data_IF_495769071733
#
_entry.id   IF_495769071733
#
_cell.length_a   1.000
_cell.length_b   1.000
_cell.length_c   1.000
_cell.angle_alpha   90.00
_cell.angle_beta   90.00
_cell.angle_gamma   90.00
#
_symmetry.space_group_name_H-M   'P 1'
#
loop_
_entity.id
_entity.type
_entity.pdbx_description
1 polymer ?
#
# COMPACT_ATOMS: atom_id res chain seq x y z
N UNK A 1 7.12 1.85 4.84
CA UNK A 1 7.63 1.04 6.17
C UNK A 1 9.73 0.35 6.28
N UNK A 2 9.86 0.17 7.26
CA UNK A 2 11.03 -0.05 7.39
C UNK A 2 10.98 -1.59 7.92
N UNK A 3 12.00 -2.60 7.62
CA UNK A 3 11.75 -4.37 8.08
C UNK A 3 13.18 -3.56 9.63
N UNK A 4 12.26 -4.43 10.89
CA UNK A 4 13.67 -4.38 11.64
C UNK A 4 13.68 -5.72 11.99
N UNK A 5 14.65 -6.44 11.17
CA UNK A 5 15.23 -7.66 10.82
C UNK A 5 14.61 -8.09 9.88
N UNK A 6 14.99 -8.96 9.27
CA UNK A 6 14.59 -10.06 8.47
C UNK A 6 15.34 -11.92 8.13
N UNK A 7 14.35 -12.72 8.88
CA UNK A 7 14.32 -13.39 8.90
C UNK A 7 13.64 -14.52 7.99
N UNK A 8 14.27 -15.39 6.73
CA UNK A 8 13.93 -16.24 6.10
C UNK A 8 13.84 -17.58 7.20
N UNK A 9 12.35 -17.90 7.27
CA UNK A 9 12.46 -19.44 7.92
C UNK A 9 12.47 -20.50 7.46
N UNK A 10 11.55 -20.31 6.03
CA UNK A 10 11.14 -21.36 5.37
C UNK A 10 10.92 -21.46 4.08
N UNK A 11 11.67 -22.21 2.85
CA UNK A 11 10.64 -22.39 1.38
C UNK A 11 9.84 -22.91 2.07
N UNK A 12 8.57 -22.13 1.01
CA UNK A 12 7.58 -22.94 0.72
C UNK A 12 7.15 -23.77 -0.17
N UNK A 13 6.14 -25.04 -0.68
CA UNK A 13 6.10 -25.42 -2.02
C UNK A 13 5.74 -24.72 -3.10
N UNK A 14 4.99 -23.63 -2.76
CA UNK A 14 4.05 -22.60 -3.52
C UNK A 14 5.26 -21.16 -3.77
N UNK A 15 6.49 -21.55 -3.80
CA UNK A 15 7.44 -20.66 -4.36
C UNK A 15 7.71 -19.30 -3.44
N UNK A 16 7.20 -19.35 -2.62
CA UNK A 16 7.06 -17.80 -1.42
C UNK A 16 8.30 -18.22 -0.59
N UNK A 17 8.34 -17.55 0.59
CA UNK A 17 9.12 -18.22 1.93
C UNK A 17 8.48 -17.18 2.89
N UNK A 18 8.46 -18.13 4.21
CA UNK A 18 8.20 -17.56 5.44
C UNK A 18 9.06 -17.29 5.86
N UNK A 19 8.63 -15.82 6.30
CA UNK A 19 9.89 -14.82 6.97
C UNK A 19 9.08 -14.31 8.48
N UNK A 20 10.06 -14.03 9.23
CA UNK A 20 9.69 -13.25 10.16
C UNK A 20 10.72 -11.86 10.54
N UNK A 21 9.98 -10.70 10.61
CA UNK A 21 10.11 -9.40 10.63
C UNK A 21 9.40 -8.52 11.50
N UNK A 22 9.63 -7.43 11.90
CA UNK A 22 8.79 -6.61 12.50
C UNK A 22 9.01 -5.40 11.29
N UNK A 23 7.84 -4.90 10.96
CA UNK A 23 7.37 -3.52 10.14
C UNK A 23 7.19 -2.68 11.25
N UNK A 24 7.97 -1.70 10.59
CA UNK A 24 7.37 -0.33 11.36
C UNK A 24 7.63 0.76 10.00
N UNK A 25 6.21 1.50 10.72
CA UNK A 25 5.89 2.76 9.58
C UNK A 25 6.99 3.69 10.10
N UNK A 26 7.42 4.44 9.33
CA UNK A 26 8.02 5.75 9.18
C UNK A 26 7.54 6.99 8.05
N UNK A 27 7.82 7.95 8.67
CA UNK A 27 7.64 9.80 7.86
C UNK A 27 7.62 9.91 7.08
N UNK A 28 8.30 9.18 6.09
CA UNK A 28 8.77 9.41 4.98
C UNK A 28 6.92 8.53 3.98
N UNK A 29 6.58 9.59 3.44
CA UNK A 29 5.17 9.61 2.72
C UNK A 29 4.87 10.34 1.46
N UNK A 30 4.34 9.40 0.59
CA UNK A 30 3.73 10.14 -0.62
C UNK A 30 2.46 10.82 -0.68
N UNK A 31 1.75 11.19 -1.47
CA UNK A 31 0.71 12.32 -1.10
C UNK A 31 -0.32 11.71 -2.20
N UNK A 32 -1.39 11.35 -1.83
CA UNK A 32 -2.69 11.02 -3.25
C UNK A 32 -4.03 11.36 -2.76
N UNK A 33 -4.52 11.64 -3.63
CA UNK A 33 -5.88 12.67 -3.59
C UNK A 33 -6.66 11.83 -4.55
N UNK A 34 -8.34 12.05 -4.60
CA UNK A 34 -9.03 11.28 -4.78
C UNK A 34 -10.07 11.85 -5.16
N UNK A 35 -10.88 12.65 -6.36
CA UNK A 35 -11.91 13.77 -6.53
C UNK A 35 -13.13 12.60 -7.14
N UNK A 36 -13.99 13.06 -7.17
CA UNK A 36 -15.07 12.63 -8.09
C UNK A 36 -14.90 13.32 -9.16
N UNK A 37 -15.24 12.70 -10.50
CA UNK A 37 -14.95 12.80 -12.07
C UNK A 37 -16.24 13.31 -12.46
N UNK A 38 -16.41 14.38 -12.83
CA UNK A 38 -17.42 15.11 -13.04
C UNK A 38 -17.94 14.23 -14.81
N UNK A 39 -17.49 14.30 -15.58
CA UNK A 39 -17.42 13.77 -16.77
C UNK A 39 -17.33 11.71 -16.64
N UNK A 40 -18.41 11.12 -17.00
CA UNK A 40 -18.37 9.86 -17.46
C UNK A 40 -17.81 9.03 -18.44
N UNK A 41 -16.95 9.60 -18.87
CA UNK A 41 -15.98 9.29 -20.29
C UNK A 41 -14.57 8.24 -19.85
N UNK A 42 -14.58 8.46 -18.61
CA UNK A 42 -13.83 7.51 -18.61
C UNK A 42 -13.85 7.26 -16.99
N UNK A 43 -13.68 5.71 -16.52
CA UNK A 43 -13.81 5.14 -15.16
C UNK A 43 -12.75 5.83 -14.15
N UNK A 44 -11.52 6.51 -14.74
CA UNK A 44 -10.61 7.15 -13.50
C UNK A 44 -9.69 7.74 -14.80
N UNK A 45 -9.10 8.99 -14.09
CA UNK A 45 -7.78 9.28 -14.82
C UNK A 45 -6.51 9.13 -13.21
N UNK A 46 -5.47 9.21 -14.30
CA UNK A 46 -4.67 9.28 -13.24
C UNK A 46 -3.64 10.00 -13.56
N UNK A 47 -2.90 11.30 -12.48
CA UNK A 47 -1.43 11.95 -12.86
C UNK A 47 -0.92 12.01 -11.82
N UNK A 48 0.02 11.68 -12.36
CA UNK A 48 1.72 11.43 -11.36
C UNK A 48 2.42 12.75 -11.12
N UNK A 49 2.99 12.67 -10.14
CA UNK A 49 3.89 14.25 -10.20
C UNK A 49 5.25 13.58 -9.06
N UNK A 50 6.29 13.89 -8.83
CA UNK A 50 7.04 13.58 -8.48
C UNK A 50 8.21 12.69 -8.86
N UNK A 51 8.75 12.24 -8.05
CA UNK A 51 9.71 10.79 -8.58
C UNK A 51 9.24 9.91 -10.22
N UNK A 52 9.39 9.96 -10.55
CA UNK A 52 8.66 9.22 -11.94
C UNK A 52 8.75 7.44 -11.36
N UNK A 53 7.49 7.31 -12.10
CA UNK A 53 7.26 5.59 -12.13
C UNK A 53 6.87 5.15 -14.03
N UNK A 54 7.75 3.96 -13.58
CA UNK A 54 7.81 3.15 -15.50
C UNK A 54 6.47 2.27 -15.14
N UNK A 55 6.13 2.14 -16.14
CA UNK A 55 4.95 1.55 -16.78
C UNK A 55 3.15 1.31 -16.84
N UNK A 56 2.33 1.03 -17.27
CA UNK A 56 1.49 1.40 -17.69
C UNK A 56 0.14 1.78 -16.43
N UNK A 57 -0.53 2.89 -16.58
CA UNK A 57 -1.33 3.48 -15.39
C UNK A 57 -2.10 2.03 -15.05
N UNK A 58 -2.65 1.33 -16.18
CA UNK A 58 -3.10 -0.05 -15.56
C UNK A 58 -2.65 -1.07 -14.41
N UNK A 59 -0.89 -0.58 -14.13
CA UNK A 59 -0.21 -2.17 -13.03
C UNK A 59 -0.11 -0.80 -11.86
N UNK A 60 -0.23 0.46 -12.07
CA UNK A 60 -0.23 1.01 -10.52
C UNK A 60 -1.48 0.32 -9.31
N UNK A 61 -1.34 0.04 -8.83
CA UNK A 61 -1.71 -0.53 -7.39
C UNK A 61 -2.59 0.45 -6.87
N UNK A 62 -2.95 2.13 -6.69
CA UNK A 62 -3.72 2.76 -6.56
C UNK A 62 -5.20 2.46 -7.54
N UNK A 63 -4.71 2.58 -8.92
CA UNK A 63 -5.49 1.96 -9.65
C UNK A 63 -6.30 0.50 -9.53
N UNK A 64 -5.16 -0.74 -9.46
CA UNK A 64 -6.03 -1.85 -9.31
C UNK A 64 -6.37 -1.87 -8.22
N UNK A 65 -6.35 -1.40 -6.94
CA UNK A 65 -7.08 -0.58 -5.60
C UNK A 65 -8.45 -0.27 -5.79
N UNK A 66 -8.52 0.83 -6.80
CA UNK A 66 -10.53 1.21 -7.65
C UNK A 66 -11.20 0.70 -8.39
N UNK A 67 -9.91 -0.47 -8.98
CA UNK A 67 -10.91 -1.09 -10.35
C UNK A 67 -11.70 -2.04 -9.12
N UNK A 68 -10.52 -3.04 -7.74
CA UNK A 68 -10.66 -3.63 -6.74
C UNK A 68 -12.09 -3.35 -6.23
N UNK A 69 -12.36 -2.52 -5.65
CA UNK A 69 -13.47 -1.72 -5.14
C UNK A 69 -14.66 -1.77 -6.01
N UNK A 70 -14.63 -1.16 -7.11
CA UNK A 70 -15.54 -1.05 -7.93
C UNK A 70 -16.16 -2.17 -8.61
N UNK A 71 -15.91 -3.48 -8.82
CA UNK A 71 -15.97 -4.67 -8.48
C UNK A 71 -16.97 -5.00 -7.59
N UNK A 72 -16.74 -4.51 -6.76
CA UNK A 72 -17.60 -5.13 -5.68
C UNK A 72 -18.87 -4.13 -5.27
N UNK A 73 -18.30 -3.04 -5.70
CA UNK A 73 -19.27 -1.74 -5.60
C UNK A 73 -19.72 -0.91 -6.74
N UNK A 74 -20.34 -1.76 -7.89
CA UNK A 74 -20.84 -0.69 -8.73
C UNK A 74 -21.67 0.53 -9.02
N UNK A 75 -21.94 1.06 -8.16
CA UNK A 75 -22.19 2.47 -7.69
C UNK A 75 -20.89 3.47 -7.20
N UNK A 76 -19.89 2.88 -7.13
CA UNK A 76 -18.95 3.96 -6.83
C UNK A 76 -18.64 4.47 -8.15
N UNK A 77 -18.23 6.10 -8.30
CA UNK A 77 -18.28 6.98 -9.36
C UNK A 77 -17.42 7.05 -9.89
N UNK A 78 -16.81 7.06 -11.28
CA UNK A 78 -15.70 8.00 -12.06
C UNK A 78 -14.51 8.43 -11.02
N UNK A 79 -13.23 8.64 -10.96
CA UNK A 79 -12.64 9.51 -10.01
C UNK A 79 -11.16 9.69 -11.35
N UNK A 80 -11.00 11.00 -10.61
CA UNK A 80 -9.88 12.07 -10.76
C UNK A 80 -8.68 11.70 -9.77
N UNK A 81 -7.49 10.87 -9.63
CA UNK A 81 -6.83 10.54 -8.88
C UNK A 81 -5.01 11.31 -9.09
N UNK A 82 -4.82 12.07 -8.13
CA UNK A 82 -3.50 12.79 -7.95
C UNK A 82 -2.58 12.30 -7.19
N UNK A 83 -1.33 11.78 -7.67
CA UNK A 83 -0.26 11.19 -6.73
C UNK A 83 0.75 12.14 -6.72
N UNK A 84 1.50 12.46 -5.80
CA UNK A 84 2.83 12.50 -5.46
C UNK A 84 4.16 11.83 -5.05
N UNK A 85 4.05 11.25 -5.76
CA UNK A 85 5.18 10.30 -5.52
C UNK A 85 6.85 11.24 -4.75
N UNK A 86 6.99 10.87 -3.53
CA UNK A 86 8.20 11.20 -3.15
C UNK A 86 9.46 9.68 -2.79
N UNK A 87 8.59 8.45 -2.71
CA UNK A 87 9.03 7.32 -2.05
C UNK A 87 9.87 6.60 -3.29
N UNK A 88 10.78 6.62 -4.03
CA UNK A 88 11.46 6.17 -5.13
C UNK A 88 11.00 4.18 -5.03
N UNK A 89 10.32 3.88 -6.57
CA UNK A 89 9.66 2.58 -6.84
C UNK A 89 11.02 1.56 -6.61
N UNK A 90 11.18 1.03 -6.42
CA UNK A 90 11.86 -0.66 -5.90
C UNK A 90 12.44 -0.36 -4.33
N UNK A 91 12.21 0.66 -3.66
CA UNK A 91 12.98 0.98 -2.61
C UNK A 91 12.83 -0.20 -1.67
N UNK A 92 12.21 -0.52 -1.44
CA UNK A 92 11.79 -1.60 -0.33
C UNK A 92 10.97 -1.47 0.78
N UNK A 93 10.67 0.30 0.36
CA UNK A 93 10.25 1.08 1.40
C UNK A 93 8.36 0.59 1.67
N UNK A 94 7.98 0.01 0.33
CA UNK A 94 6.57 -0.55 0.36
C UNK A 94 5.71 1.16 0.02
N UNK A 95 6.26 2.02 -0.61
CA UNK A 95 5.67 2.72 -1.17
C UNK A 95 4.60 2.50 -1.56
N UNK A 96 4.47 2.45 -3.02
CA UNK A 96 3.22 1.13 -3.22
C UNK A 96 2.03 0.81 -3.26
N UNK A 97 2.45 -0.04 -1.74
CA UNK A 97 1.66 -0.78 -1.40
C UNK A 97 0.77 0.14 -0.01
N UNK A 98 1.72 1.07 -0.08
CA UNK A 98 1.50 2.38 1.00
C UNK A 98 0.14 3.09 0.03
N UNK A 99 0.38 3.49 -0.85
CA UNK A 99 -0.45 4.18 -2.07
C UNK A 99 -1.63 3.77 -2.00
N UNK A 100 -1.75 2.05 -2.20
CA UNK A 100 -2.84 1.21 -2.44
C UNK A 100 -3.96 0.74 -1.32
N UNK A 101 -3.26 1.16 0.04
CA UNK A 101 -3.95 0.87 1.05
C UNK A 101 -4.63 1.86 1.22
N UNK A 102 -3.80 3.58 0.85
CA UNK A 102 -4.16 4.62 1.07
C UNK A 102 -5.53 4.83 0.27
N UNK A 103 -5.45 4.75 -0.90
CA UNK A 103 -6.52 4.66 -2.06
C UNK A 103 -8.18 3.88 -1.41
N UNK A 104 -7.42 2.64 -0.61
CA UNK A 104 -9.14 2.09 -0.34
C UNK A 104 -9.51 2.67 0.82
N UNK A 105 -9.00 3.45 1.76
CA UNK A 105 -9.21 4.18 2.76
C UNK A 105 -10.18 5.26 2.11
N UNK A 106 -9.49 6.03 1.26
CA UNK A 106 -10.04 7.41 0.60
C UNK A 106 -10.74 6.51 -0.01
N UNK A 107 -11.55 6.18 -0.73
CA UNK A 107 -12.42 5.33 -1.44
C UNK A 107 -13.39 4.94 -0.53
N UNK A 108 -13.25 4.55 0.42
CA UNK A 108 -14.36 4.27 1.75
C UNK A 108 -14.67 5.26 2.04
N UNK A 109 -13.88 6.54 2.72
CA UNK A 109 -14.64 7.51 3.56
C UNK A 109 -15.06 8.36 2.14
N UNK A 110 -14.69 8.71 0.95
CA UNK A 110 -15.24 9.87 0.19
C UNK A 110 -16.69 8.94 -0.50
N UNK A 111 -16.64 7.91 -0.26
CA UNK A 111 -18.22 7.33 -1.05
C UNK A 111 -18.52 6.66 0.06
N UNK A 112 -18.37 6.62 1.39
CA UNK A 112 -19.29 5.92 2.69
C UNK A 112 -19.66 4.52 2.18
N UNK A 113 -18.22 3.74 1.88
CA UNK A 113 -18.63 2.20 1.57
C UNK A 113 -18.86 1.42 2.80
N UNK A 114 -18.82 1.87 3.96
CA UNK A 114 -18.73 1.43 5.59
C UNK A 114 -17.86 0.00 5.48
N UNK A 115 -16.97 0.00 4.85
CA UNK A 115 -15.87 -1.07 5.02
C UNK A 115 -15.70 -0.94 6.41
N UNK A 116 -15.87 -1.84 7.38
CA UNK A 116 -14.57 -2.14 8.84
C UNK A 116 -13.16 -2.10 7.95
N UNK A 117 -12.44 -1.92 8.94
CA UNK A 117 -10.62 -2.36 9.19
C UNK A 117 -10.17 -3.64 8.83
N UNK A 118 -10.72 -4.76 8.78
CA UNK A 118 -10.64 -6.03 8.96
C UNK A 118 -11.30 -6.32 7.06
N UNK A 119 -12.43 -5.91 6.48
CA UNK A 119 -12.20 -5.98 5.96
C UNK A 119 -11.70 -5.02 4.13
N UNK A 120 -11.04 -3.81 4.81
CA UNK A 120 -10.28 -3.25 4.21
C UNK A 120 -8.89 -3.91 4.07
N UNK A 121 -8.43 -4.72 5.08
CA UNK A 121 -7.52 -5.62 5.03
C UNK A 121 -7.42 -6.71 4.08
N UNK A 122 -8.76 -7.22 3.69
CA UNK A 122 -9.01 -8.43 3.18
C UNK A 122 -9.02 -7.71 1.12
N UNK A 123 -8.94 -6.58 1.30
CA UNK A 123 -9.12 -5.76 0.02
C UNK A 123 -7.29 -5.46 -0.46
N UNK A 124 -7.09 -4.90 0.64
CA UNK A 124 -5.80 -5.06 0.20
C UNK A 124 -4.66 -6.34 0.34
N UNK A 125 -4.49 -7.19 1.19
CA UNK A 125 -4.16 -8.67 0.92
C UNK A 125 -4.16 -9.05 -1.00
N UNK A 126 -5.18 -8.68 -1.52
CA UNK A 126 -5.12 -9.54 -3.40
C UNK A 126 -4.69 -8.28 -3.65
N UNK A 127 -4.36 -6.78 -3.41
CA UNK A 127 -3.26 -6.04 -4.06
C UNK A 127 -1.41 -6.63 -4.05
N UNK A 128 -1.32 -7.41 -2.87
CA UNK A 128 0.06 -7.33 -2.20
C UNK A 128 0.39 -7.66 -0.36
N UNK A 129 1.03 -8.72 -0.55
CA UNK A 129 1.54 -9.16 0.77
C UNK A 129 1.63 -8.15 1.90
N UNK A 130 2.28 -6.76 1.51
CA UNK A 130 2.69 -5.64 2.10
C UNK A 130 1.53 -4.70 2.22
N UNK A 131 0.37 -4.71 1.42
CA UNK A 131 -0.74 -3.63 1.31
C UNK A 131 -1.40 -3.58 2.85
N UNK A 132 -1.93 -4.95 3.30
CA UNK A 132 -2.70 -4.90 4.40
C UNK A 132 -2.10 -4.32 5.68
N UNK A 133 -0.67 -4.25 6.02
CA UNK A 133 -0.20 -3.96 6.86
C UNK A 133 -0.58 -2.31 6.92
N UNK A 134 -0.59 -1.42 5.93
CA UNK A 134 -0.54 0.35 5.98
C UNK A 134 -2.00 0.31 5.99
N UNK A 135 -2.73 -0.31 6.38
CA UNK A 135 -3.92 -0.29 6.52
C UNK A 135 -4.20 0.37 7.83
N UNK A 136 -3.69 -0.78 9.19
CA UNK A 136 -3.74 -0.16 10.67
C UNK A 136 -2.76 0.43 10.54
N UNK A 137 -1.17 0.47 9.66
CA UNK A 137 0.35 1.42 9.90
C UNK A 137 0.66 1.56 11.03
N UNK A 138 0.39 -0.17 11.86
CA UNK A 138 1.26 0.44 13.69
C UNK A 138 2.22 -0.93 13.03
N UNK A 139 3.61 -0.78 14.47
CA UNK A 139 4.52 -1.43 14.47
C UNK A 139 3.58 -2.85 14.75
N UNK A 140 3.97 -4.09 13.66
CA UNK A 140 3.94 -5.71 14.19
C UNK A 140 4.69 -6.19 13.76
N UNK A 141 4.63 -7.49 14.72
CA UNK A 141 5.42 -8.82 13.78
C UNK A 141 4.75 -9.38 12.99
N UNK A 142 5.57 -9.69 12.15
CA UNK A 142 4.87 -10.07 10.35
C UNK A 142 5.29 -11.42 10.74
N UNK A 143 4.52 -12.20 9.92
CA UNK A 143 4.88 -13.72 9.66
C UNK A 143 4.20 -13.88 8.56
N UNK A 144 4.39 -15.56 8.36
CA UNK A 144 3.75 -16.34 7.26
C UNK A 144 4.53 -15.29 5.57
N UNK A 145 4.09 -14.85 4.99
CA UNK A 145 4.68 -14.43 3.36
C UNK A 145 4.85 -12.81 3.80
N UNK A 146 4.56 -12.16 5.15
CA UNK A 146 4.75 -10.80 5.62
C UNK A 146 3.00 -10.24 5.44
N UNK A 147 2.08 -11.31 5.76
CA UNK A 147 1.19 -11.05 6.03
C UNK A 147 -0.33 -11.46 7.32
N UNK A 148 0.68 -11.78 8.06
CA UNK A 148 0.27 -12.34 9.38
C UNK A 148 0.55 -11.40 10.50
N UNK A 149 -0.05 -10.27 10.69
CA UNK A 149 0.83 -9.41 12.04
C UNK A 149 -0.20 -9.61 13.00
N UNK A 150 0.95 -9.69 14.32
CA UNK A 150 1.16 -9.30 15.84
C UNK A 150 0.98 -8.24 16.09
N UNK A 151 0.40 -6.98 16.79
CA UNK A 151 0.69 -6.21 16.99
C UNK A 151 1.81 -6.02 18.05
N UNK A 152 2.94 -4.80 17.61
CA UNK A 152 4.10 -4.76 18.86
C UNK A 152 4.21 -3.81 19.64
N UNK A 153 4.65 -3.77 20.99
CA UNK A 153 4.46 -2.30 21.06
C UNK A 153 6.27 -1.59 21.51
N UNK A 154 5.95 -0.66 20.46
CA UNK A 154 7.83 -0.60 20.05
C UNK A 154 7.65 0.85 19.81
N UNK A 155 8.61 1.56 20.07
CA UNK A 155 8.74 3.30 19.80
C UNK A 155 10.27 3.24 18.91
N UNK A 156 10.60 4.00 18.49
CA UNK A 156 11.72 4.14 17.82
C UNK A 156 11.99 5.96 17.69
N UNK A 157 10.98 6.47 18.51
CA UNK A 157 11.39 8.16 18.89
C UNK A 157 13.06 7.86 19.77
N UNK A 158 13.29 9.11 19.35
CA UNK A 158 14.64 9.60 19.62
C UNK A 158 15.81 9.23 18.80
N UNK A 159 15.20 8.19 17.90
CA UNK A 159 16.10 7.19 17.03
C UNK A 159 16.09 8.17 15.45
N UNK A 160 17.23 8.09 14.77
CA UNK A 160 17.13 8.66 13.16
C UNK A 160 17.59 7.36 12.36
N UNK A 161 17.30 7.48 11.50
CA UNK A 161 17.28 6.63 9.96
C UNK A 161 17.81 7.19 8.99
N UNK A 162 18.68 6.42 8.77
CA UNK A 162 19.67 6.76 7.76
C UNK A 162 19.24 5.67 6.70
N UNK A 163 18.76 6.07 5.55
CA UNK A 163 18.40 4.76 4.53
C UNK A 163 19.47 4.98 3.10
N UNK A 164 20.15 4.17 3.16
CA UNK A 164 20.86 3.71 1.62
C UNK A 164 20.11 3.08 0.80
N UNK A 165 19.60 4.30 -0.35
CA UNK A 165 18.59 3.93 -1.69
C UNK A 165 19.88 2.74 -2.79
N UNK A 166 20.17 1.96 -2.98
CA UNK A 166 20.35 1.40 -3.90
C UNK A 166 19.89 0.72 -5.20
N UNK A 167 20.01 1.25 -6.01
CA UNK A 167 19.40 0.58 -7.48
C UNK A 167 20.06 -0.52 -7.92
N UNK A 168 18.79 -1.46 -7.44
CA UNK A 168 19.44 -2.44 -8.50
C UNK A 168 19.77 -2.25 -10.04
N UNK A 169 20.48 -2.87 -10.26
CA UNK A 169 21.05 -2.92 -11.83
C UNK A 169 20.67 -4.34 -12.40
#
# INVERSE_FOLDING_TARGET
KINLGLNIVEKRPDGYHNLETIFYPINLQDALEVTRRENNDKEYTLHISGSPLEGEPEDNLVVKAYKLLRKDYPGLLPVDIHMYKHIPAGAGLGGGSSDAACMIKLLNDKFSLGLSTERMEEYAVKLGADCSFFIRNKPVFATGIGNLFEPVELSLKGYHIICLLYTSD
#
